data_IF_293128067276
#
_entry.id   IF_293128067276
#
_cell.length_a   1.000
_cell.length_b   1.000
_cell.length_c   1.000
_cell.angle_alpha   90.00
_cell.angle_beta   90.00
_cell.angle_gamma   90.00
#
_symmetry.space_group_name_H-M   'P 1'
#
loop_
_entity.id
_entity.type
_entity.pdbx_description
1 polymer ?
#
# COMPACT_ATOMS: atom_id res chain seq x y z
N UNK A 1 -3.49 69.26 11.44
CA UNK A 1 -2.22 68.32 12.14
C UNK A 1 -2.76 66.84 11.82
N UNK A 2 -2.25 66.15 11.28
CA UNK A 2 -2.52 65.17 10.75
C UNK A 2 -1.97 63.31 11.71
N UNK A 3 -2.69 63.04 12.34
CA UNK A 3 -2.02 61.52 13.53
C UNK A 3 -2.31 60.28 12.23
N UNK A 4 -1.21 59.78 11.93
CA UNK A 4 -0.78 58.84 11.22
C UNK A 4 -1.55 58.07 12.04
N UNK A 5 -2.30 56.84 10.82
CA UNK A 5 -2.81 55.51 11.59
C UNK A 5 -1.92 54.63 11.03
N UNK A 6 -0.96 53.99 12.18
CA UNK A 6 -0.16 52.79 12.00
C UNK A 6 -1.11 51.39 11.86
N UNK A 7 -1.39 51.37 10.98
CA UNK A 7 -1.28 49.80 10.60
C UNK A 7 -0.99 48.86 10.65
N UNK A 8 -0.35 48.31 12.12
CA UNK A 8 0.68 47.12 11.93
C UNK A 8 0.00 45.59 11.16
N UNK A 9 0.31 45.73 9.82
CA UNK A 9 0.15 44.35 8.91
C UNK A 9 1.24 43.02 9.65
N UNK A 10 0.78 42.33 10.57
CA UNK A 10 1.35 41.18 10.43
C UNK A 10 1.24 39.85 9.55
N UNK A 11 2.53 40.12 8.66
CA UNK A 11 2.43 38.98 7.83
C UNK A 11 2.58 37.50 8.58
N UNK A 12 1.47 36.58 8.58
CA UNK A 12 1.08 35.67 8.91
C UNK A 12 2.43 34.53 7.94
N UNK A 13 3.48 34.63 7.96
CA UNK A 13 4.39 33.50 7.56
C UNK A 13 3.87 32.22 7.66
N UNK A 14 3.00 31.58 6.48
CA UNK A 14 2.22 29.93 6.97
C UNK A 14 3.74 29.14 7.16
N UNK A 15 4.18 28.72 7.89
CA UNK A 15 4.97 27.51 7.95
C UNK A 15 4.15 26.51 7.00
N UNK A 16 3.85 26.16 6.04
CA UNK A 16 3.92 24.90 5.64
C UNK A 16 5.19 24.05 6.14
N UNK A 17 4.95 23.22 7.54
CA UNK A 17 4.93 21.77 7.08
C UNK A 17 5.39 21.42 6.00
N UNK A 18 5.89 21.60 5.51
CA UNK A 18 5.94 20.36 4.04
C UNK A 18 6.54 18.94 4.76
N UNK A 19 5.98 18.09 5.73
CA UNK A 19 6.41 17.23 5.69
C UNK A 19 6.68 16.58 4.97
N UNK A 20 7.40 15.89 4.58
CA UNK A 20 8.11 14.99 3.31
C UNK A 20 7.52 13.65 2.90
N UNK A 21 6.70 13.92 2.03
CA UNK A 21 5.34 12.75 1.28
C UNK A 21 6.48 12.08 0.71
N UNK A 22 7.26 11.00 1.32
CA UNK A 22 7.55 9.87 1.38
C UNK A 22 6.53 8.97 0.34
N UNK A 23 6.88 7.96 -0.59
CA UNK A 23 6.36 7.78 -1.75
C UNK A 23 5.33 6.84 -0.74
N UNK A 24 3.94 7.10 -2.07
CA UNK A 24 2.82 5.70 -2.01
C UNK A 24 3.62 5.10 -2.88
N UNK A 25 2.74 3.95 -2.29
CA UNK A 25 3.50 2.61 -3.38
C UNK A 25 2.06 3.14 -4.07
N UNK A 26 2.80 2.53 -5.73
CA UNK A 26 1.91 2.96 -6.71
C UNK A 26 1.29 1.43 -6.73
N UNK A 27 0.03 1.34 -7.73
CA UNK A 27 -1.12 0.26 -8.21
C UNK A 27 -0.59 -0.69 -6.86
N UNK A 28 -0.72 -0.47 -5.98
CA UNK A 28 -0.69 -1.04 -4.64
C UNK A 28 -1.84 -2.43 -4.11
N UNK A 29 -3.08 -1.61 -4.91
CA UNK A 29 -4.55 -2.34 -5.50
C UNK A 29 -4.21 -3.60 -6.01
N UNK A 30 -3.61 -3.31 -7.86
CA UNK A 30 -3.16 -4.48 -8.66
C UNK A 30 -4.30 -3.68 -9.96
N UNK A 31 -5.12 -2.41 -9.68
CA UNK A 31 -5.95 -2.85 -10.55
C UNK A 31 -5.82 -1.38 -12.12
N UNK A 32 -4.64 -1.37 -12.45
CA UNK A 32 -3.71 -0.56 -12.96
C UNK A 32 -4.39 -1.15 -14.38
N UNK A 33 -4.57 -3.06 -14.68
CA UNK A 33 -5.04 -3.27 -15.91
C UNK A 33 -6.43 -3.55 -15.76
N UNK A 34 -6.96 -3.27 -15.28
CA UNK A 34 -8.56 -3.52 -14.54
C UNK A 34 -9.35 -3.40 -16.31
N UNK A 35 -8.87 -2.14 -17.42
CA UNK A 35 -9.30 -2.57 -18.33
C UNK A 35 -9.23 -2.84 -19.50
N UNK A 36 -8.01 -4.10 -18.88
CA UNK A 36 -7.34 -4.88 -20.06
C UNK A 36 -8.13 -5.98 -20.36
N UNK A 37 -8.04 -6.49 -21.30
CA UNK A 37 -8.88 -8.17 -21.91
C UNK A 37 -8.32 -9.04 -20.81
N UNK A 38 -9.10 -10.10 -20.71
CA UNK A 38 -9.18 -10.81 -19.34
C UNK A 38 -7.31 -11.82 -19.47
N UNK A 39 -7.57 -12.37 -21.27
CA UNK A 39 -6.37 -12.55 -21.87
C UNK A 39 -5.33 -12.43 -21.53
N UNK A 40 -5.16 -10.99 -21.57
CA UNK A 40 -4.01 -9.90 -21.19
C UNK A 40 -3.36 -9.90 -19.89
N UNK A 41 -4.08 -10.33 -18.66
CA UNK A 41 -4.01 -10.44 -17.49
C UNK A 41 -3.98 -11.72 -17.14
N UNK A 42 -3.82 -12.52 -18.07
CA UNK A 42 -3.37 -13.90 -17.44
C UNK A 42 -1.54 -14.59 -17.45
N UNK A 43 -1.03 -14.83 -16.97
CA UNK A 43 0.70 -15.32 -17.22
C UNK A 43 1.22 -14.46 -17.49
N UNK A 44 1.08 -13.01 -16.83
CA UNK A 44 1.74 -11.76 -17.46
C UNK A 44 2.70 -11.38 -16.41
N UNK A 45 3.65 -10.47 -17.27
CA UNK A 45 4.83 -10.19 -16.57
C UNK A 45 4.72 -8.91 -16.20
N UNK A 46 3.91 -8.21 -16.60
CA UNK A 46 3.72 -6.94 -16.41
C UNK A 46 2.06 -6.73 -15.60
N UNK A 47 2.72 -6.26 -14.63
CA UNK A 47 1.11 -5.57 -13.56
C UNK A 47 1.07 -4.63 -13.64
N UNK A 48 1.35 -3.60 -14.28
CA UNK A 48 1.15 -2.15 -14.48
C UNK A 48 2.01 -1.54 -13.13
N UNK A 49 1.78 -0.36 -13.23
CA UNK A 49 2.10 0.75 -12.13
C UNK A 49 3.34 0.46 -11.01
N UNK A 50 4.54 0.43 -11.84
CA UNK A 50 5.20 0.22 -10.91
C UNK A 50 6.10 -0.87 -10.52
N UNK A 51 5.37 -1.94 -10.33
CA UNK A 51 5.65 -3.58 -9.84
C UNK A 51 6.32 -3.77 -10.91
N UNK A 52 7.70 -4.70 -10.89
CA UNK A 52 8.49 -5.12 -11.71
C UNK A 52 8.40 -7.04 -11.43
N UNK A 53 7.90 -7.64 -12.15
CA UNK A 53 8.30 -9.19 -12.20
C UNK A 53 9.54 -9.51 -12.51
N UNK A 54 10.34 -10.37 -11.34
CA UNK A 54 11.61 -10.56 -11.32
C UNK A 54 11.75 -11.56 -11.86
N UNK A 55 10.72 -13.02 -11.48
CA UNK A 55 10.77 -14.57 -12.25
C UNK A 55 9.52 -14.82 -12.01
N UNK A 56 9.18 -15.50 -13.41
CA UNK A 56 7.78 -16.23 -13.55
C UNK A 56 7.01 -15.52 -14.03
N UNK A 57 5.73 -15.64 -13.67
CA UNK A 57 4.73 -14.83 -14.21
C UNK A 57 3.19 -14.65 -13.14
N UNK A 58 2.61 -14.12 -13.26
CA UNK A 58 1.38 -13.67 -12.34
C UNK A 58 0.25 -13.91 -13.16
N UNK A 59 -0.74 -14.00 -12.41
CA UNK A 59 -2.13 -13.49 -12.89
C UNK A 59 -2.80 -12.60 -12.35
N UNK A 60 -3.89 -11.47 -13.18
CA UNK A 60 -3.91 -10.24 -12.20
C UNK A 60 -5.88 -10.91 -12.36
N UNK A 61 -6.09 -11.39 -11.08
CA UNK A 61 -7.38 -12.11 -10.91
C UNK A 61 -8.39 -10.88 -10.62
N UNK A 62 -10.15 -11.20 -11.60
CA UNK A 62 -10.74 -9.84 -10.54
C UNK A 62 -12.02 -10.74 -9.67
N UNK A 63 -12.29 -9.77 -8.77
CA UNK A 63 -12.67 -10.05 -7.75
C UNK A 63 -14.66 -10.33 -8.25
N UNK A 64 -14.96 -10.05 -9.57
CA UNK A 64 -15.80 -10.75 -10.40
C UNK A 64 -15.90 -10.96 -11.89
N UNK A 65 -16.47 -11.65 -12.54
CA UNK A 65 -16.44 -11.50 -13.79
C UNK A 65 -16.61 -11.82 -15.27
N UNK A 66 -14.85 -11.38 -15.14
CA UNK A 66 -14.82 -11.50 -16.62
C UNK A 66 -13.68 -12.33 -16.97
N UNK A 67 -13.64 -13.32 -16.83
CA UNK A 67 -12.11 -14.25 -16.97
C UNK A 67 -12.76 -15.85 -17.44
N UNK A 68 -14.48 -16.12 -17.83
CA UNK A 68 -14.36 -17.66 -17.67
C UNK A 68 -14.07 -18.23 -16.11
N UNK A 69 -13.46 -17.78 -15.19
CA UNK A 69 -13.45 -18.66 -14.31
C UNK A 69 -14.56 -17.85 -12.93
N UNK A 70 -15.36 -16.96 -13.22
CA UNK A 70 -16.18 -15.54 -12.48
C UNK A 70 -16.51 -16.06 -11.68
N UNK A 71 -18.11 -17.52 -11.62
CA UNK A 71 -18.94 -17.96 -10.62
C UNK A 71 -18.11 -17.99 -9.12
N UNK A 72 -16.83 -19.29 -9.27
CA UNK A 72 -16.81 -19.67 -8.46
C UNK A 72 -15.43 -18.53 -7.75
N UNK A 73 -14.92 -18.01 -7.51
CA UNK A 73 -14.00 -16.78 -7.35
C UNK A 73 -15.06 -15.78 -6.79
N UNK A 74 -15.98 -15.35 -7.49
CA UNK A 74 -16.95 -14.15 -7.02
C UNK A 74 -18.17 -15.47 -5.66
N UNK A 75 -17.88 -15.99 -5.54
CA UNK A 75 -18.56 -17.00 -5.15
C UNK A 75 -18.23 -17.05 -3.06
N UNK A 76 -16.56 -17.10 -3.68
CA UNK A 76 -15.53 -17.87 -2.78
C UNK A 76 -15.25 -16.54 -2.28
N UNK A 77 -15.09 -15.25 -2.36
CA UNK A 77 -14.31 -14.70 -2.36
C UNK A 77 -15.18 -13.26 -1.62
N UNK A 78 -16.27 -13.26 -1.26
CA UNK A 78 -17.11 -12.40 -0.63
C UNK A 78 -17.40 -11.17 -0.99
N UNK A 79 -18.34 -11.14 -0.28
CA UNK A 79 -18.52 -9.26 -0.71
C UNK A 79 -17.65 -8.28 -0.21
N UNK A 80 -16.93 -8.71 0.68
CA UNK A 80 -15.52 -7.61 1.25
C UNK A 80 -14.40 -7.02 0.06
N UNK A 81 -14.15 -7.92 -0.85
CA UNK A 81 -13.29 -8.21 -1.75
C UNK A 81 -13.55 -6.55 -2.88
N UNK A 82 -12.61 -5.50 -2.40
CA UNK A 82 -13.01 -4.20 -3.11
C UNK A 82 -12.84 -4.29 -4.75
N UNK A 83 -13.68 -4.08 -5.31
CA UNK A 83 -13.85 -4.16 -6.76
C UNK A 83 -12.36 -4.05 -7.22
N UNK A 84 -12.12 -4.78 -7.93
CA UNK A 84 -10.98 -4.50 -8.48
C UNK A 84 -10.39 -5.96 -9.09
N UNK A 85 -8.95 -6.15 -9.20
CA UNK A 85 -7.64 -6.84 -9.23
C UNK A 85 -7.66 -7.91 -8.17
N UNK A 86 -6.94 -8.95 -7.84
CA UNK A 86 -5.62 -8.95 -6.91
C UNK A 86 -4.72 -9.68 -8.03
N UNK A 87 -3.20 -9.60 -7.43
CA UNK A 87 -2.18 -10.21 -8.31
C UNK A 87 -2.36 -11.65 -7.69
N UNK A 88 -2.84 -12.65 -8.31
CA UNK A 88 -1.71 -14.40 -7.81
C UNK A 88 -0.26 -14.18 -8.22
N UNK A 89 0.47 -14.95 -7.24
CA UNK A 89 2.15 -15.04 -7.98
C UNK A 89 1.99 -16.27 -8.56
N UNK A 90 1.37 -16.99 -8.95
CA UNK A 90 1.73 -18.62 -9.48
C UNK A 90 0.31 -18.46 -10.89
N UNK A 91 1.24 -17.79 -12.08
CA UNK A 91 0.40 -17.60 -12.96
C UNK A 91 -0.17 -18.94 -13.62
N UNK A 92 1.74 -19.45 -14.43
CA UNK A 92 2.07 -21.09 -14.34
C UNK A 92 3.15 -21.31 -13.92
N UNK A 93 3.86 -19.91 -13.02
CA UNK A 93 5.17 -20.68 -12.46
C UNK A 93 5.38 -19.87 -11.14
N UNK A 94 5.83 -19.99 -10.16
CA UNK A 94 5.64 -19.32 -9.29
C UNK A 94 6.65 -18.01 -9.73
N UNK A 95 6.24 -16.87 -9.11
CA UNK A 95 6.44 -15.72 -9.19
C UNK A 95 7.54 -14.76 -8.65
N UNK A 96 7.89 -14.24 -8.66
CA UNK A 96 8.57 -13.02 -7.99
C UNK A 96 8.48 -11.46 -8.47
N UNK A 97 7.31 -10.92 -7.25
CA UNK A 97 7.49 -9.68 -8.00
C UNK A 97 7.54 -8.29 -6.84
N UNK A 98 8.07 -7.24 -7.40
CA UNK A 98 9.12 -6.06 -6.64
C UNK A 98 8.75 -4.78 -6.95
N UNK A 99 8.32 -3.66 -5.87
CA UNK A 99 8.57 -2.44 -6.23
C UNK A 99 9.59 -1.53 -5.23
N UNK A 100 10.13 -0.77 -5.89
CA UNK A 100 11.49 0.09 -5.36
C UNK A 100 10.73 1.45 -4.65
N UNK A 101 10.71 1.27 -3.23
CA UNK A 101 9.83 2.49 -2.90
C UNK A 101 10.66 3.83 -2.19
N UNK A 102 10.58 5.21 -2.81
CA UNK A 102 11.04 6.11 -2.04
C UNK A 102 11.07 6.49 -1.13
N UNK A 103 11.46 5.46 0.14
CA UNK A 103 11.32 5.98 1.84
C UNK A 103 12.69 6.31 2.08
N UNK A 104 12.43 7.00 2.81
CA UNK A 104 13.51 8.07 3.87
C UNK A 104 14.38 7.64 4.35
N UNK A 105 15.48 7.36 4.63
CA UNK A 105 16.38 7.31 6.01
C UNK A 105 16.30 7.40 7.26
N UNK A 106 15.64 6.81 8.00
CA UNK A 106 15.65 7.00 9.52
C UNK A 106 13.64 7.38 9.82
N UNK A 107 13.03 7.64 8.96
CA UNK A 107 11.53 7.56 9.02
C UNK A 107 11.07 6.42 9.21
N UNK A 108 10.22 6.37 10.32
CA UNK A 108 9.26 4.98 10.34
C UNK A 108 8.38 5.06 9.36
N UNK A 109 7.89 2.91 8.75
CA UNK A 109 6.84 3.66 8.09
C UNK A 109 5.92 2.10 8.59
N UNK A 110 4.04 2.15 8.16
CA UNK A 110 3.31 1.09 7.70
C UNK A 110 3.43 0.21 6.82
N UNK A 111 3.26 -1.27 6.84
CA UNK A 111 3.60 -1.56 5.62
C UNK A 111 1.91 -2.12 6.22
N UNK A 112 0.88 -2.83 5.27
CA UNK A 112 -0.06 -3.32 5.34
C UNK A 112 -0.12 -4.09 3.96
N UNK A 113 -0.76 -5.27 4.05
CA UNK A 113 -1.68 -6.12 2.93
C UNK A 113 -2.47 -7.09 3.01
N UNK A 114 -3.48 -7.08 2.31
CA UNK A 114 -4.12 -8.48 1.96
C UNK A 114 -3.44 -9.89 1.28
N UNK A 115 -3.82 -10.62 1.72
CA UNK A 115 -3.57 -12.18 1.12
C UNK A 115 -4.45 -13.20 1.76
N UNK A 116 -4.25 -13.82 0.40
CA UNK A 116 -5.43 -14.87 0.53
C UNK A 116 -4.89 -16.37 -0.53
N UNK A 117 -5.35 -17.32 -0.67
CA UNK A 117 -4.68 -18.22 -1.83
C UNK A 117 -5.74 -18.86 -2.74
N UNK A 118 -5.45 -18.64 -4.10
CA UNK A 118 -6.26 -18.81 -4.87
C UNK A 118 -7.03 -20.22 -4.80
N UNK A 119 -8.47 -19.87 -4.96
CA UNK A 119 -9.47 -21.27 -4.36
C UNK A 119 -8.91 -21.93 -5.59
N UNK A 120 -9.13 -21.65 -6.75
CA UNK A 120 -9.77 -22.30 -7.91
C UNK A 120 -11.57 -22.90 -7.88
N UNK A 121 -10.68 -24.30 -7.98
CA UNK A 121 -12.28 -25.28 -7.42
C UNK A 121 -12.07 -25.93 -6.13
N UNK A 122 -11.15 -25.82 -5.64
CA UNK A 122 -11.01 -25.84 -4.28
C UNK A 122 -11.05 -24.88 -3.01
N UNK A 123 -12.36 -24.57 -2.24
CA UNK A 123 -12.40 -23.79 -0.92
C UNK A 123 -11.49 -23.79 -0.12
N UNK A 124 -10.90 -24.79 -0.15
CA UNK A 124 -9.75 -25.03 1.51
C UNK A 124 -8.05 -25.01 0.78
N UNK A 125 -7.95 -24.70 -0.40
CA UNK A 125 -6.79 -24.40 -0.71
C UNK A 125 -6.06 -24.09 -0.22
N UNK A 126 -4.72 -24.05 -0.23
CA UNK A 126 -4.05 -23.33 0.71
C UNK A 126 -2.49 -23.03 -0.44
N UNK A 127 -2.11 -21.58 0.24
CA UNK A 127 -0.71 -21.28 -1.10
C UNK A 127 0.33 -20.68 -0.32
N UNK A 128 1.65 -21.01 -0.24
CA UNK A 128 2.59 -20.47 0.52
C UNK A 128 3.37 -19.54 -0.45
N UNK A 129 3.46 -18.10 0.55
CA UNK A 129 4.43 -16.74 0.00
C UNK A 129 5.34 -16.64 1.21
N UNK A 130 5.90 -15.83 0.42
CA UNK A 130 7.04 -14.59 1.36
C UNK A 130 6.92 -13.46 1.04
N UNK A 131 7.07 -12.13 1.94
CA UNK A 131 7.58 -10.47 1.63
C UNK A 131 8.49 -10.61 2.03
N UNK A 132 9.41 -9.42 1.58
CA UNK A 132 10.74 -9.03 2.10
C UNK A 132 10.21 -7.26 1.69
N UNK A 133 11.24 -6.64 2.70
CA UNK A 133 11.59 -5.30 2.71
C UNK A 133 13.02 -5.31 2.82
N UNK A 134 14.14 -4.76 1.99
CA UNK A 134 15.36 -4.66 2.52
C UNK A 134 15.60 -3.41 1.02
N UNK A 135 16.71 -2.89 1.70
CA UNK A 135 17.74 -2.82 2.82
C UNK A 135 16.43 -1.88 4.02
N UNK A 136 16.52 -2.19 5.22
CA UNK A 136 15.64 -1.45 6.54
C UNK A 136 16.59 -1.66 7.51
N UNK A 137 16.78 -1.32 8.61
CA UNK A 137 16.84 -0.67 9.99
C UNK A 137 17.15 -2.53 10.56
N UNK A 138 18.15 -3.05 10.44
CA UNK A 138 18.18 -4.61 10.88
C UNK A 138 18.47 -5.58 9.97
N UNK A 139 18.85 -5.00 8.23
CA UNK A 139 18.86 -5.71 7.24
C UNK A 139 17.99 -5.74 6.43
N UNK A 140 17.26 -7.52 6.82
CA UNK A 140 16.28 -7.66 6.10
C UNK A 140 14.82 -7.27 6.89
N UNK A 141 13.55 -7.16 6.10
CA UNK A 141 12.55 -8.02 7.13
C UNK A 141 11.45 -8.60 6.24
N UNK A 142 10.98 -9.73 7.14
CA UNK A 142 10.00 -10.55 6.09
C UNK A 142 9.40 -11.61 6.81
N UNK A 143 8.40 -12.00 6.37
CA UNK A 143 7.96 -13.33 6.63
C UNK A 143 7.51 -13.83 5.88
N UNK A 144 7.37 -15.47 6.05
CA UNK A 144 6.93 -16.42 5.31
C UNK A 144 5.04 -16.54 5.48
N UNK A 145 4.36 -16.35 4.90
CA UNK A 145 2.74 -16.62 5.27
C UNK A 145 2.07 -17.58 4.15
N UNK A 146 0.72 -17.89 4.36
CA UNK A 146 0.42 -19.26 3.85
C UNK A 146 -1.47 -18.59 4.25
N UNK A 147 -1.48 -18.11 2.50
CA UNK A 147 -3.14 -18.04 2.09
C UNK A 147 -4.31 -19.30 2.47
N UNK A 148 -5.24 -18.89 3.26
CA UNK A 148 -6.38 -20.28 2.90
C UNK A 148 -7.44 -19.89 2.57
N UNK A 149 -7.51 -20.39 1.11
CA UNK A 149 -8.85 -20.27 0.31
C UNK A 149 -9.08 -19.00 -0.16
N UNK A 150 -10.27 -18.77 -0.23
CA UNK A 150 -10.52 -17.77 -0.21
C UNK A 150 -10.46 -16.45 0.75
N UNK A 151 -10.57 -16.87 1.64
CA UNK A 151 -10.73 -15.60 3.40
C UNK A 151 -9.12 -14.84 3.06
N UNK A 152 -10.02 -13.85 2.80
CA UNK A 152 -8.63 -12.87 2.94
C UNK A 152 -8.41 -12.82 4.08
N UNK A 153 -7.28 -12.34 4.68
CA UNK A 153 -6.36 -12.09 5.80
C UNK A 153 -5.47 -11.01 5.37
N UNK A 154 -5.35 -10.05 6.92
CA UNK A 154 -4.65 -8.97 6.31
C UNK A 154 -3.72 -8.33 7.29
N UNK A 155 -2.31 -9.08 6.71
CA UNK A 155 -0.75 -8.54 7.74
C UNK A 155 -0.38 -6.94 7.92
N UNK A 156 0.19 -6.90 8.56
CA UNK A 156 0.13 -5.34 8.87
C UNK A 156 1.89 -5.20 9.85
N UNK A 157 2.91 -4.49 9.84
CA UNK A 157 3.76 -4.60 10.28
C UNK A 157 4.78 -3.06 10.34
N UNK A 158 5.60 -2.13 10.98
CA UNK A 158 6.20 -1.34 10.95
C UNK A 158 7.71 -1.02 10.79
N UNK A 159 8.60 -0.29 9.75
CA UNK A 159 9.45 -0.86 10.04
C UNK A 159 10.71 0.73 9.63
N UNK A 160 11.86 0.65 10.00
CA UNK A 160 12.54 2.17 9.74
C UNK A 160 13.38 1.75 8.24
N UNK A 161 13.45 2.94 7.51
CA UNK A 161 13.68 2.92 6.26
C UNK A 161 15.16 3.52 6.83
N UNK A 162 16.56 2.56 5.41
CA UNK A 162 17.92 3.29 5.66
C UNK A 162 17.99 4.13 4.23
N UNK A 163 16.59 4.09 3.45
CA UNK A 163 16.97 4.72 2.21
C UNK A 163 15.72 3.96 1.42
N UNK A 164 16.06 4.44 0.10
CA UNK A 164 15.30 3.40 -1.02
C UNK A 164 14.76 2.27 -0.31
N UNK A 165 13.63 1.51 0.08
CA UNK A 165 13.48 -0.15 0.09
C UNK A 165 12.94 -0.64 -0.83
N UNK A 166 13.24 -1.67 -1.40
CA UNK A 166 12.73 -2.67 -2.08
C UNK A 166 11.44 -3.48 -1.03
N UNK A 167 10.20 -3.63 -1.92
CA UNK A 167 9.28 -4.29 -1.20
C UNK A 167 9.03 -5.91 -2.42
N UNK A 168 9.14 -6.64 -2.40
CA UNK A 168 9.14 -8.13 -2.74
C UNK A 168 7.89 -9.41 -2.16
N UNK A 169 7.06 -9.34 -2.97
CA UNK A 169 6.53 -10.95 -3.06
C UNK A 169 6.74 -11.68 -3.61
N UNK A 170 6.77 -13.08 -3.00
CA UNK A 170 7.53 -14.00 -3.89
C UNK A 170 6.91 -15.34 -3.23
N UNK A 171 6.46 -15.88 -4.42
CA UNK A 171 5.61 -17.35 -3.98
C UNK A 171 6.56 -18.23 -4.06
N UNK A 172 6.15 -19.11 -2.61
CA UNK A 172 6.93 -20.43 -2.31
C UNK A 172 6.16 -21.92 -2.88
N UNK A 173 5.12 -21.27 -3.66
CA UNK A 173 4.50 -22.87 -3.85
C UNK A 173 5.19 -23.68 -5.33
N UNK A 174 6.40 -23.97 -5.13
CA UNK A 174 7.11 -24.49 -6.05
C UNK A 174 6.05 -25.75 -6.31
N UNK A 175 6.10 -26.44 -7.38
CA UNK A 175 5.40 -27.75 -7.92
C UNK A 175 3.84 -27.26 -7.87
N UNK A 176 3.47 -26.71 -7.73
CA UNK A 176 1.78 -26.22 -8.24
C UNK A 176 1.59 -25.37 -9.62
N UNK A 177 1.12 -26.08 -10.52
CA UNK A 177 0.93 -25.33 -12.18
C UNK A 177 0.38 -24.20 -12.32
N UNK A 178 -0.92 -23.89 -11.40
CA UNK A 178 -1.29 -23.22 -10.95
C UNK A 178 -2.40 -22.95 -9.41
N UNK A 179 -2.65 -21.68 -9.52
CA UNK A 179 -3.47 -21.28 -8.30
C UNK A 179 -2.92 -21.22 -7.09
N UNK A 180 -1.87 -19.55 -6.59
CA UNK A 180 -1.15 -19.69 -5.56
C UNK A 180 -1.48 -18.35 -4.80
N UNK A 181 -0.27 -18.12 -4.47
CA UNK A 181 -0.85 -16.98 -3.13
C UNK A 181 -1.47 -15.84 -3.58
N UNK A 182 -2.63 -15.39 -3.18
CA UNK A 182 -3.00 -14.03 -3.79
C UNK A 182 -2.64 -12.94 -2.91
N UNK A 183 -2.39 -11.38 -3.72
CA UNK A 183 -1.94 -10.76 -2.68
C UNK A 183 -2.35 -9.09 -3.55
N UNK A 184 -3.10 -8.87 -2.33
CA UNK A 184 -4.06 -7.01 -2.31
C UNK A 184 -3.64 -5.91 -1.85
N UNK A 185 -4.37 -4.93 -1.82
CA UNK A 185 -4.56 -3.83 -0.83
C UNK A 185 -3.36 -3.89 0.20
N UNK A 186 -1.89 -3.57 -0.89
CA UNK A 186 -0.54 -3.41 -0.77
C UNK A 186 -0.94 -1.30 -0.45
N UNK A 187 0.02 -1.36 0.93
CA UNK A 187 -0.29 0.14 1.65
C UNK A 187 0.76 0.51 2.66
N UNK A 188 1.57 1.32 1.88
CA UNK A 188 3.02 1.78 2.82
C UNK A 188 3.00 3.65 2.90
N UNK A 189 2.71 3.70 4.25
CA UNK A 189 2.85 5.25 4.43
C UNK A 189 3.44 5.52 5.52
N UNK A 190 4.41 6.42 5.32
CA UNK A 190 5.02 7.41 6.88
C UNK A 190 4.41 7.37 7.87
N UNK A 191 5.26 6.85 9.10
CA UNK A 191 4.35 7.13 10.33
C UNK A 191 5.09 8.25 10.97
N UNK A 192 3.97 9.26 11.30
CA UNK A 192 4.97 10.71 12.07
C UNK A 192 5.79 10.50 13.05
N UNK A 193 6.50 11.03 13.11
CA UNK A 193 7.04 11.10 14.44
C UNK A 193 6.06 11.92 15.66
N UNK A 194 6.33 11.41 17.09
CA UNK A 194 5.55 11.90 18.29
C UNK A 194 5.79 13.74 18.24
N UNK A 195 7.24 13.86 18.40
CA UNK A 195 7.25 15.57 17.74
C UNK A 195 6.83 16.30 16.99
N UNK A 196 6.87 15.07 15.89
CA UNK A 196 5.82 16.09 14.39
C UNK A 196 4.08 16.58 15.53
N UNK A 197 3.96 15.70 15.90
CA UNK A 197 2.34 15.93 16.73
C UNK A 197 2.08 17.03 17.43
N UNK A 198 3.70 17.08 18.24
CA UNK A 198 3.74 17.95 19.20
C UNK A 198 4.02 19.26 18.07
N UNK A 199 4.80 19.64 17.49
CA UNK A 199 4.57 20.79 16.66
C UNK A 199 3.22 21.23 16.10
N UNK A 200 2.92 20.16 15.51
CA UNK A 200 1.39 20.11 15.04
C UNK A 200 0.52 21.08 15.70
N UNK A 201 0.54 20.50 16.87
CA UNK A 201 -0.69 20.69 18.44
C UNK A 201 -0.27 22.04 18.67
N UNK A 202 1.14 22.04 18.87
CA UNK A 202 1.53 23.62 19.07
C UNK A 202 0.90 24.65 18.37
N UNK A 203 1.21 24.17 16.88
CA UNK A 203 1.04 25.32 16.05
C UNK A 203 -0.67 25.79 15.93
N UNK A 204 -1.15 24.66 16.05
CA UNK A 204 -2.80 24.82 16.12
C UNK A 204 -3.19 25.81 17.30
N UNK A 205 -2.54 25.53 18.69
CA UNK A 205 -2.66 26.15 19.55
C UNK A 205 -1.99 27.67 19.34
N UNK A 206 -1.22 27.64 18.85
CA UNK A 206 -0.83 29.35 18.56
C UNK A 206 -2.06 29.91 17.83
N UNK A 207 -2.44 29.45 16.52
CA UNK A 207 -3.75 29.83 16.16
C UNK A 207 -4.74 29.94 16.44
N UNK A 208 -5.11 28.57 17.81
CA UNK A 208 -6.59 28.95 18.72
C UNK A 208 -6.18 30.47 19.26
N UNK A 209 -5.37 30.59 19.67
CA UNK A 209 -4.76 32.02 21.16
C UNK A 209 -4.88 33.05 20.35
N UNK A 210 -4.59 33.46 18.81
CA UNK A 210 -4.34 34.36 18.17
C UNK A 210 -6.05 34.52 17.52
N UNK A 211 -6.73 33.48 16.97
CA UNK A 211 -8.04 33.60 16.97
C UNK A 211 -8.98 34.42 18.03
N UNK A 212 -8.79 33.48 19.39
CA UNK A 212 -9.51 34.19 20.55
C UNK A 212 -8.80 35.69 20.67
N UNK A 213 -7.62 36.07 20.62
CA UNK A 213 -7.69 37.41 20.93
C UNK A 213 -8.13 38.52 20.05
N UNK A 214 -8.56 37.99 18.88
CA UNK A 214 -9.16 39.34 17.41
C UNK A 214 -10.44 39.29 18.31
N UNK A 215 -11.36 38.12 18.31
CA UNK A 215 -12.55 37.75 18.81
C UNK A 215 -12.36 39.41 20.10
N UNK A 216 -12.03 38.92 21.09
CA UNK A 216 -12.25 40.09 22.22
C UNK A 216 -11.60 41.34 21.94
N UNK A 217 -11.42 41.99 20.96
CA UNK A 217 -11.01 43.13 20.17
C UNK A 217 -12.50 43.83 19.68
N UNK A 218 -12.71 42.45 19.07
CA UNK A 218 -14.32 43.33 18.43
C UNK A 218 -15.70 43.19 19.34
N UNK A 219 -15.41 42.64 20.25
CA UNK A 219 -16.53 42.99 21.58
C UNK A 219 -16.29 44.09 22.50
#
# INVERSE_FOLDING_TARGET
MTHTRTALAVAMLAVASTGASAQAIVNGDFDARQADQATARYMTTDLGGGWTTVFGNVDLVGHGGDDGNSAELKALMGSTATSGLAVDLNGNTPAMITQVLNTIAGQQYSLSFSYAANPGTDSNATAGFAFQLSPVKGGTLGASLIGQGASWQTYATTFVATGATALSFISTAYGTPTFGAMVDNVSVSAVPEPSEYAMMMLGLGVIGAAARRRQRKSA
#
